data_IF_279284486287
#
_entry.id   IF_279284486287
#
_cell.length_a   1.000
_cell.length_b   1.000
_cell.length_c   1.000
_cell.angle_alpha   90.00
_cell.angle_beta   90.00
_cell.angle_gamma   90.00
#
_symmetry.space_group_name_H-M   'P 1'
#
loop_
_entity.id
_entity.type
_entity.pdbx_description
1 polymer ?
#
# COMPACT_ATOMS: atom_id res chain seq x y z
N UNK A 1 14.48 40.87 12.51
CA UNK A 1 13.91 39.54 11.65
C UNK A 1 12.83 39.01 12.55
N UNK A 2 11.64 39.44 12.09
CA UNK A 2 10.39 39.04 13.16
C UNK A 2 9.92 37.52 12.57
N UNK A 3 10.02 36.59 13.59
CA UNK A 3 10.27 35.35 13.59
C UNK A 3 8.89 34.95 13.37
N UNK A 4 8.05 33.91 12.07
CA UNK A 4 6.48 33.86 11.71
C UNK A 4 6.03 33.17 12.93
N UNK A 5 5.15 33.33 13.06
CA UNK A 5 4.36 32.74 14.49
C UNK A 5 4.45 30.88 13.51
N UNK A 6 4.40 29.93 15.35
CA UNK A 6 4.38 28.62 14.73
C UNK A 6 3.11 28.40 14.82
N UNK A 7 2.57 28.32 13.35
CA UNK A 7 1.27 27.40 12.95
C UNK A 7 1.62 26.05 12.94
N UNK A 8 2.90 25.19 13.45
CA UNK A 8 2.36 23.81 13.90
C UNK A 8 1.37 23.13 14.73
N UNK A 9 1.33 23.80 15.48
CA UNK A 9 0.28 23.68 16.30
C UNK A 9 -1.70 22.81 15.31
N UNK A 10 -1.93 24.25 14.34
CA UNK A 10 -3.33 23.76 13.96
C UNK A 10 -2.98 22.87 12.39
N UNK A 11 -2.09 22.37 12.35
CA UNK A 11 -1.91 20.78 11.26
C UNK A 11 -1.78 19.55 11.88
N UNK A 12 -1.49 19.61 13.29
CA UNK A 12 -0.74 18.39 13.92
C UNK A 12 -2.35 17.43 14.34
N UNK A 13 -3.84 17.93 14.42
CA UNK A 13 -4.95 17.87 14.65
C UNK A 13 -5.83 17.08 12.66
N UNK A 14 -5.29 18.47 12.23
CA UNK A 14 -5.64 17.63 10.47
C UNK A 14 -4.85 16.68 10.72
N UNK A 15 -3.57 16.45 10.56
CA UNK A 15 -2.48 15.02 9.94
C UNK A 15 -2.78 13.88 10.88
N UNK A 16 -3.36 14.44 12.23
CA UNK A 16 -3.94 13.19 13.38
C UNK A 16 -4.89 12.26 12.62
N UNK A 17 -5.86 13.01 11.84
CA UNK A 17 -7.22 12.47 11.28
C UNK A 17 -7.35 12.28 9.53
N UNK A 18 -6.02 12.54 9.06
CA UNK A 18 -5.97 12.34 7.61
C UNK A 18 -5.35 11.46 7.63
N UNK A 19 -4.21 10.49 8.65
CA UNK A 19 -3.56 9.45 8.52
C UNK A 19 -4.39 8.06 8.45
N UNK A 20 -5.39 7.94 9.59
CA UNK A 20 -6.65 7.09 9.76
C UNK A 20 -7.49 7.00 8.11
N UNK A 21 -7.83 8.05 7.77
CA UNK A 21 -8.57 8.13 6.91
C UNK A 21 -8.00 7.99 5.25
N UNK A 22 -6.70 8.00 5.60
CA UNK A 22 -6.51 7.44 4.26
C UNK A 22 -5.41 6.28 4.19
N UNK A 23 -5.32 5.51 5.68
CA UNK A 23 -5.47 4.13 5.37
C UNK A 23 -6.46 3.58 4.99
N UNK A 24 -7.77 3.77 5.93
CA UNK A 24 -9.14 3.28 5.62
C UNK A 24 -9.33 3.38 3.81
N UNK A 25 -8.89 4.86 3.02
CA UNK A 25 -9.29 4.74 1.60
C UNK A 25 -7.96 3.59 0.62
N UNK A 26 -6.87 3.37 1.23
CA UNK A 26 -6.05 2.43 0.72
C UNK A 26 -6.58 1.55 0.61
N UNK A 27 -7.28 0.78 2.05
CA UNK A 27 -7.78 -0.46 1.79
C UNK A 27 -8.77 -0.44 0.68
N UNK A 28 -9.68 0.64 0.94
CA UNK A 28 -10.76 0.39 0.19
C UNK A 28 -10.44 -0.01 -1.03
N UNK A 29 -9.80 0.57 -1.78
CA UNK A 29 -9.05 1.27 -3.08
C UNK A 29 -8.08 0.01 -3.68
N UNK A 30 -7.49 -1.07 -2.70
CA UNK A 30 -6.55 -1.87 -2.87
C UNK A 30 -7.58 -2.98 -2.83
N UNK A 31 -8.71 -3.46 -1.83
CA UNK A 31 -9.27 -4.26 -2.22
C UNK A 31 -10.52 -3.94 -3.51
N UNK A 32 -10.60 -3.07 -3.64
CA UNK A 32 -10.94 -3.17 -5.52
C UNK A 32 -10.44 -3.34 -6.05
N UNK A 33 -9.21 -3.29 -6.07
CA UNK A 33 -8.02 -3.27 -7.21
C UNK A 33 -7.74 -4.74 -7.37
N UNK A 34 -7.65 -5.33 -6.19
CA UNK A 34 -7.21 -6.96 -6.21
C UNK A 34 -8.51 -7.81 -6.60
N UNK A 35 -9.79 -7.35 -6.72
CA UNK A 35 -11.19 -7.74 -7.11
C UNK A 35 -10.97 -8.21 -8.47
N UNK A 36 -10.41 -6.51 -9.16
CA UNK A 36 -10.70 -6.22 -10.36
C UNK A 36 -9.50 -7.09 -10.95
N UNK A 37 -8.43 -7.24 -10.68
CA UNK A 37 -6.75 -7.54 -10.92
C UNK A 37 -7.14 -9.55 -10.95
N UNK A 38 -7.93 -10.03 -9.96
CA UNK A 38 -7.76 -11.55 -9.67
C UNK A 38 -9.28 -11.50 -10.35
N UNK A 39 -10.27 -11.48 -11.30
CA UNK A 39 -11.00 -11.45 -12.44
C UNK A 39 -10.69 -11.13 -13.67
N UNK A 40 -9.38 -10.37 -13.71
CA UNK A 40 -8.23 -10.35 -15.04
C UNK A 40 -7.78 -11.67 -15.28
N UNK A 41 -6.70 -11.76 -14.05
CA UNK A 41 -6.43 -13.13 -13.99
C UNK A 41 -7.47 -13.93 -14.39
N UNK A 42 -8.10 -14.53 -14.00
CA UNK A 42 -9.06 -15.46 -14.37
C UNK A 42 -8.96 -15.79 -15.37
N UNK A 43 -9.37 -14.74 -16.49
CA UNK A 43 -9.83 -14.87 -17.71
C UNK A 43 -8.43 -14.60 -18.47
N UNK A 44 -7.32 -14.19 -18.35
CA UNK A 44 -5.87 -14.12 -19.10
C UNK A 44 -4.45 -15.25 -18.61
N UNK A 45 -5.20 -15.56 -17.59
CA UNK A 45 -3.75 -16.31 -16.86
C UNK A 45 -2.74 -15.93 -16.55
N UNK A 46 -2.28 -14.60 -17.20
CA UNK A 46 -1.34 -14.30 -17.74
C UNK A 46 -0.30 -14.06 -16.22
N UNK A 47 1.20 -14.57 -16.38
CA UNK A 47 2.02 -14.57 -14.87
C UNK A 47 2.51 -13.26 -14.83
N UNK A 48 2.54 -12.55 -15.31
CA UNK A 48 2.35 -11.08 -15.30
C UNK A 48 1.48 -10.36 -14.39
N UNK A 49 0.31 -10.79 -14.43
CA UNK A 49 -0.52 -10.53 -14.08
C UNK A 49 -0.92 -11.06 -13.02
N UNK A 50 -0.06 -12.07 -12.11
CA UNK A 50 -0.28 -12.93 -11.18
C UNK A 50 0.66 -12.10 -10.21
N UNK A 51 1.97 -11.62 -10.59
CA UNK A 51 3.02 -10.69 -9.88
C UNK A 51 2.07 -9.65 -9.52
N UNK A 52 1.42 -9.54 -10.68
CA UNK A 52 0.19 -7.92 -9.74
C UNK A 52 -0.03 -7.95 -9.11
N UNK A 53 -1.20 -9.03 -9.01
CA UNK A 53 -2.40 -10.03 -7.71
C UNK A 53 -1.57 -9.68 -6.56
N UNK A 54 -0.42 -10.44 -6.78
CA UNK A 54 0.49 -10.66 -5.25
C UNK A 54 1.23 -9.16 -4.51
N UNK A 55 1.52 -8.60 -5.63
CA UNK A 55 2.21 -7.39 -5.00
C UNK A 55 0.94 -6.50 -4.45
N UNK A 56 -0.05 -5.90 -5.07
CA UNK A 56 -0.92 -5.53 -4.56
C UNK A 56 -1.36 -6.33 -3.43
N UNK A 57 -1.97 -7.64 -3.56
CA UNK A 57 -1.82 -8.41 -1.85
C UNK A 57 -1.23 -7.93 -0.70
N UNK A 58 -0.03 -8.15 -0.78
CA UNK A 58 0.78 -7.52 0.17
C UNK A 58 1.08 -6.07 0.25
N UNK A 59 0.46 -5.43 -0.27
CA UNK A 59 0.37 -3.88 0.00
C UNK A 59 -1.19 -3.83 0.59
N UNK A 60 -2.03 -4.43 0.66
CA UNK A 60 -3.34 -4.89 0.80
C UNK A 60 -2.60 -5.52 2.94
N UNK A 61 -2.19 -6.12 2.71
CA UNK A 61 -1.60 -6.27 4.19
C UNK A 61 -0.96 -5.80 4.79
N UNK A 62 -0.30 -4.71 4.09
CA UNK A 62 0.94 -3.96 4.65
C UNK A 62 0.31 -2.98 5.26
N UNK A 63 -1.26 -2.44 4.83
CA UNK A 63 -1.95 -1.50 5.41
C UNK A 63 -3.29 -2.10 6.42
N UNK A 64 -3.44 -3.23 6.35
CA UNK A 64 -4.12 -4.08 7.38
C UNK A 64 -3.40 -4.23 8.77
N UNK A 65 -1.92 -4.22 8.19
CA UNK A 65 -0.89 -4.23 9.34
C UNK A 65 -0.48 -2.69 10.32
N UNK A 66 -0.61 -1.85 8.85
CA UNK A 66 -0.91 -0.37 9.49
C UNK A 66 -1.92 0.05 10.34
N UNK A 67 -2.54 -0.45 10.03
CA UNK A 67 -4.19 -0.08 10.64
C UNK A 67 -3.83 -1.25 12.30
N UNK A 68 -3.36 -2.20 12.18
CA UNK A 68 -3.57 -3.19 13.27
C UNK A 68 -2.34 -2.33 14.09
N UNK A 69 -1.30 -1.62 13.42
CA UNK A 69 -0.26 -0.59 14.33
C UNK A 69 -0.83 -0.11 15.74
N UNK A 70 -2.41 0.56 15.80
CA UNK A 70 -2.68 1.58 16.10
C UNK A 70 -2.95 0.52 17.72
N UNK A 71 -3.22 -0.87 18.07
CA UNK A 71 -2.99 -1.65 18.57
C UNK A 71 -2.17 -2.44 19.28
N UNK A 72 -1.04 -2.64 18.09
CA UNK A 72 0.21 -3.41 18.76
C UNK A 72 1.21 -2.65 17.40
N UNK A 73 2.11 -1.64 18.61
CA UNK A 73 3.13 -0.84 17.88
C UNK A 73 4.52 -1.52 16.72
N UNK A 74 4.36 -2.98 17.27
CA UNK A 74 5.65 -3.91 16.41
C UNK A 74 5.19 -4.26 15.46
N UNK A 75 3.17 -4.04 15.10
CA UNK A 75 3.28 -4.22 13.36
C UNK A 75 3.19 -3.39 12.43
N UNK A 76 3.85 -2.37 12.59
CA UNK A 76 4.28 -1.35 11.94
C UNK A 76 5.55 -1.59 11.08
N UNK A 77 6.22 -2.43 11.59
CA UNK A 77 7.69 -2.18 10.99
C UNK A 77 7.23 -3.71 9.62
N UNK A 78 6.71 -4.76 10.57
CA UNK A 78 5.76 -5.78 9.44
C UNK A 78 5.09 -5.92 8.39
N UNK A 79 3.90 -4.27 8.39
CA UNK A 79 3.70 -3.86 7.49
C UNK A 79 4.29 -2.76 6.20
N UNK A 80 5.41 -2.31 6.45
CA UNK A 80 6.38 -1.63 5.91
C UNK A 80 7.32 -2.93 5.15
N UNK A 81 7.59 -3.85 5.97
CA UNK A 81 8.16 -5.14 5.30
C UNK A 81 7.06 -6.12 4.59
N UNK A 82 5.79 -6.33 4.47
CA UNK A 82 5.39 -6.66 3.39
C UNK A 82 4.66 -5.73 2.20
N UNK A 83 4.81 -4.03 2.48
CA UNK A 83 4.97 -3.36 1.16
C UNK A 83 6.47 -3.34 0.51
N UNK A 84 7.09 -3.43 1.23
CA UNK A 84 8.63 -3.73 0.19
C UNK A 84 8.78 -5.19 -0.31
N UNK A 85 8.16 -6.59 0.04
CA UNK A 85 7.62 -7.93 -0.52
C UNK A 85 6.67 -7.22 -1.74
N UNK A 86 6.14 -6.46 -1.85
CA UNK A 86 5.41 -6.16 -2.74
C UNK A 86 5.61 -5.06 -3.66
N UNK A 87 7.09 -4.66 -3.42
CA UNK A 87 7.14 -3.74 -4.30
C UNK A 87 8.21 -4.77 -4.95
N UNK A 88 8.91 -6.04 -4.19
CA UNK A 88 9.78 -6.77 -5.14
C UNK A 88 9.06 -7.55 -6.20
N UNK A 89 7.62 -7.80 -5.95
CA UNK A 89 6.85 -8.60 -6.38
C UNK A 89 6.59 -7.53 -8.40
N UNK A 90 6.01 -6.19 -8.23
CA UNK A 90 6.07 -5.49 -8.86
C UNK A 90 7.66 -5.71 -9.91
N UNK A 91 8.35 -5.08 -9.12
CA UNK A 91 9.76 -5.25 -10.22
C UNK A 91 10.21 -6.69 -10.97
N UNK A 92 9.87 -7.71 -10.28
CA UNK A 92 9.80 -9.05 -10.90
C UNK A 92 9.01 -8.89 -12.08
N UNK A 93 7.97 -8.11 -12.21
CA UNK A 93 6.99 -8.31 -12.83
C UNK A 93 7.50 -7.21 -14.23
N UNK A 94 7.92 -6.28 -13.59
CA UNK A 94 8.58 -5.13 -15.11
C UNK A 94 9.52 -5.84 -15.25
N UNK A 95 10.60 -6.57 -14.85
CA UNK A 95 11.87 -7.07 -15.25
C UNK A 95 11.38 -8.33 -16.35
N UNK A 96 10.33 -8.97 -16.00
CA UNK A 96 9.72 -9.81 -16.76
C UNK A 96 9.28 -9.45 -17.96
N UNK A 97 8.30 -8.35 -18.27
CA UNK A 97 7.65 -7.63 -19.41
C UNK A 97 9.01 -6.76 -19.80
N UNK A 98 10.10 -6.23 -19.47
CA UNK A 98 11.44 -5.71 -20.02
C UNK A 98 12.11 -6.84 -20.73
N UNK A 99 12.36 -8.06 -20.15
CA UNK A 99 12.95 -9.59 -20.78
C UNK A 99 12.46 -9.60 -22.33
N UNK A 100 10.60 -9.66 -22.50
CA UNK A 100 10.19 -10.25 -23.32
C UNK A 100 9.82 -9.12 -24.76
N UNK A 101 10.48 -7.91 -24.69
CA UNK A 101 10.58 -6.91 -25.53
C UNK A 101 12.21 -7.39 -26.12
#
# INVERSE_FOLDING_TARGET
VKRPPVEEGRRAPALLLVAPLTDLASLALLLYLLLHLSLAYASTRSPSLLLVVLGFTCFLVGHALFTASLLKPGLYLAGHAAQLVGSAFFLAMLARVARAR
#
